data_IF_660513936097
#
_entry.id   IF_660513936097
#
_cell.length_a   1.000
_cell.length_b   1.000
_cell.length_c   1.000
_cell.angle_alpha   90.00
_cell.angle_beta   90.00
_cell.angle_gamma   90.00
#
_symmetry.space_group_name_H-M   'P 1'
#
loop_
_entity.id
_entity.type
_entity.pdbx_description
1 polymer ?
#
# COMPACT_ATOMS: atom_id res chain seq x y z
N UNK A 1 -24.09 -6.87 17.13
CA UNK A 1 -24.91 -7.39 15.95
C UNK A 1 -25.10 -5.35 15.21
N UNK A 2 -24.30 -4.76 14.56
CA UNK A 2 -25.07 -4.04 14.12
C UNK A 2 -26.71 -4.06 13.59
N UNK A 3 -27.51 -3.05 14.09
CA UNK A 3 -29.27 -3.95 13.85
C UNK A 3 -29.56 -3.61 12.19
N UNK A 4 -28.69 -3.45 11.34
CA UNK A 4 -29.00 -3.20 10.10
C UNK A 4 -28.56 -4.35 9.10
N UNK A 5 -27.88 -5.25 9.32
CA UNK A 5 -27.37 -6.40 8.49
C UNK A 5 -28.55 -7.55 8.51
N UNK A 6 -29.25 -7.49 9.07
CA UNK A 6 -30.39 -8.65 9.58
C UNK A 6 -32.09 -7.94 8.84
N UNK A 7 -32.08 -6.77 8.27
CA UNK A 7 -33.56 -6.04 8.68
C UNK A 7 -33.37 -6.55 6.48
N UNK A 8 -32.55 -6.02 6.05
CA UNK A 8 -33.26 -5.81 4.29
C UNK A 8 -32.02 -7.10 3.62
N UNK A 9 -32.68 -8.10 2.72
CA UNK A 9 -32.10 -8.83 1.73
C UNK A 9 -31.38 -8.01 1.10
N UNK A 10 -30.36 -8.79 0.74
CA UNK A 10 -29.60 -8.30 -0.45
C UNK A 10 -29.46 -7.57 -1.46
N UNK A 11 -30.46 -7.81 -2.37
CA UNK A 11 -31.16 -7.16 -3.45
C UNK A 11 -31.16 -5.74 -3.08
N UNK A 12 -32.40 -5.46 -1.81
CA UNK A 12 -32.77 -4.17 -1.27
C UNK A 12 -31.40 -3.54 -0.69
N UNK A 13 -30.36 -3.99 -0.37
CA UNK A 13 -29.38 -3.04 0.20
C UNK A 13 -28.40 -2.59 -1.09
N UNK A 14 -28.42 -3.71 -2.52
CA UNK A 14 -28.00 -3.06 -3.75
C UNK A 14 -28.79 -2.18 -4.28
N UNK A 15 -30.06 -2.16 -4.23
CA UNK A 15 -30.87 -0.80 -4.74
C UNK A 15 -30.86 0.16 -3.69
N UNK A 16 -30.57 0.14 -2.21
CA UNK A 16 -30.30 1.40 -1.73
C UNK A 16 -28.66 2.08 -2.29
N UNK A 17 -28.25 1.08 -2.20
CA UNK A 17 -26.56 1.13 -2.29
C UNK A 17 -26.62 2.03 -3.39
N UNK A 18 -27.18 1.51 -5.20
CA UNK A 18 -27.21 2.05 -6.55
C UNK A 18 -27.42 3.41 -6.11
N UNK A 19 -28.63 3.57 -5.13
CA UNK A 19 -29.45 5.29 -5.39
C UNK A 19 -28.63 6.08 -4.88
N UNK A 20 -27.79 5.57 -3.71
CA UNK A 20 -27.32 7.14 -2.50
C UNK A 20 -25.70 7.01 -2.57
N UNK A 21 -25.03 5.72 -2.58
CA UNK A 21 -23.69 5.57 -2.81
C UNK A 21 -22.61 5.83 -4.03
N UNK A 22 -21.72 6.66 -3.88
CA UNK A 22 -20.95 6.89 -4.95
C UNK A 22 -19.47 5.99 -4.44
N UNK A 23 -19.50 4.97 -5.25
CA UNK A 23 -17.88 3.91 -4.94
C UNK A 23 -16.94 4.64 -5.72
N UNK A 24 -15.40 4.49 -4.62
CA UNK A 24 -14.16 4.96 -4.94
C UNK A 24 -13.53 3.95 -6.02
N UNK A 25 -13.20 4.23 -7.84
CA UNK A 25 -12.83 3.51 -7.99
C UNK A 25 -13.17 2.85 -8.78
N UNK A 26 -14.52 3.24 -8.97
CA UNK A 26 -15.75 1.99 -9.93
C UNK A 26 -16.43 3.00 -11.06
N UNK A 27 -16.37 1.80 -12.33
CA UNK A 27 -17.40 2.56 -13.36
C UNK A 27 -19.27 2.28 -12.64
N UNK A 28 -19.62 3.60 -12.60
CA UNK A 28 -20.62 3.27 -11.58
C UNK A 28 -22.29 2.90 -12.95
N UNK A 29 -22.06 2.82 -13.70
CA UNK A 29 -22.86 2.09 -14.18
C UNK A 29 -23.06 0.80 -14.20
N UNK A 30 -21.89 0.15 -14.31
CA UNK A 30 -21.76 -1.44 -14.63
C UNK A 30 -22.15 -1.81 -13.28
N UNK A 31 -21.06 -1.33 -12.25
CA UNK A 31 -21.83 -1.43 -11.13
C UNK A 31 -23.10 -1.87 -10.33
N UNK A 32 -24.07 -0.58 -10.88
CA UNK A 32 -25.30 -0.56 -10.47
C UNK A 32 -26.25 -1.33 -11.38
N UNK A 33 -25.35 -1.90 -12.56
CA UNK A 33 -26.05 -3.21 -13.55
C UNK A 33 -25.87 -4.41 -12.94
N UNK A 34 -24.64 -5.07 -12.23
CA UNK A 34 -24.48 -5.84 -11.81
C UNK A 34 -24.63 -6.27 -9.95
N UNK A 35 -24.92 -4.89 -8.97
CA UNK A 35 -24.77 -5.12 -8.22
C UNK A 35 -23.49 -5.17 -7.76
N UNK A 36 -24.33 -4.23 -5.80
CA UNK A 36 -22.64 -4.28 -5.43
C UNK A 36 -22.04 -5.31 -4.43
N UNK A 37 -21.05 -6.03 -3.83
CA UNK A 37 -21.02 -6.88 -3.41
C UNK A 37 -21.20 -6.89 -1.22
N UNK A 38 -21.95 -7.07 -0.72
CA UNK A 38 -22.48 -6.43 0.48
C UNK A 38 -21.62 -7.10 1.32
N UNK A 39 -20.48 -7.06 2.11
CA UNK A 39 -19.84 -7.81 3.09
C UNK A 39 -21.04 -7.32 4.57
N UNK A 40 -20.87 -7.84 5.38
CA UNK A 40 -22.17 -7.69 6.66
C UNK A 40 -21.15 -8.24 7.88
N UNK A 41 -19.89 -9.14 7.81
CA UNK A 41 -19.39 -9.42 9.01
C UNK A 41 -18.04 -9.99 8.17
N UNK A 42 -17.01 -9.86 10.04
CA UNK A 42 -15.95 -10.04 9.49
C UNK A 42 -15.31 -11.12 10.52
N UNK A 43 -14.06 -12.01 10.56
CA UNK A 43 -13.19 -12.85 11.80
C UNK A 43 -12.11 -12.83 11.07
N UNK A 44 -11.13 -13.18 11.92
CA UNK A 44 -9.70 -13.27 11.89
C UNK A 44 -9.09 -13.06 10.42
N UNK A 45 -8.71 -13.84 9.28
CA UNK A 45 -8.93 -13.70 7.99
C UNK A 45 -9.96 -13.73 6.75
N UNK A 46 -11.52 -13.84 7.40
CA UNK A 46 -12.38 -14.29 6.69
C UNK A 46 -13.39 -12.96 6.74
N UNK A 47 -14.59 -13.00 5.76
CA UNK A 47 -15.52 -11.66 5.26
C UNK A 47 -16.61 -13.01 5.08
N UNK A 48 -17.47 -12.40 5.50
CA UNK A 48 -18.85 -13.54 5.52
C UNK A 48 -20.01 -11.82 4.32
N UNK A 49 -20.49 -12.02 3.08
CA UNK A 49 -21.45 -11.51 2.64
C UNK A 49 -22.79 -11.53 2.95
N UNK A 50 -24.24 -10.70 2.39
CA UNK A 50 -24.64 -10.60 2.86
C UNK A 50 -25.62 -12.08 2.60
N UNK A 51 -25.49 -12.63 1.65
CA UNK A 51 -25.72 -14.11 1.24
C UNK A 51 -25.51 -15.02 1.99
N UNK A 52 -24.70 -14.81 3.42
CA UNK A 52 -24.48 -16.12 4.35
C UNK A 52 -22.96 -16.98 3.57
N UNK A 53 -22.34 -16.29 2.39
CA UNK A 53 -21.01 -17.08 1.96
C UNK A 53 -19.55 -16.51 2.43
N UNK A 54 -19.31 -17.56 2.86
CA UNK A 54 -17.95 -17.60 3.47
C UNK A 54 -16.73 -16.96 2.50
N UNK A 55 -16.24 -15.99 3.03
CA UNK A 55 -14.76 -15.45 1.81
C UNK A 55 -13.49 -15.40 2.41
N UNK A 56 -12.28 -16.30 1.84
CA UNK A 56 -10.78 -15.56 2.59
C UNK A 56 -10.58 -14.39 2.03
N UNK A 57 -10.37 -13.34 2.76
CA UNK A 57 -9.82 -12.02 2.37
C UNK A 57 -7.74 -12.16 2.34
N UNK A 58 -7.77 -12.40 1.19
CA UNK A 58 -6.83 -12.33 0.50
C UNK A 58 -5.54 -11.03 0.40
N UNK A 59 -6.93 -9.65 0.20
CA UNK A 59 -6.08 -8.56 0.78
C UNK A 59 -6.09 -7.82 1.69
N UNK A 60 -6.25 -8.12 2.90
CA UNK A 60 -6.57 -7.51 4.19
C UNK A 60 -7.15 -6.35 3.88
N UNK A 61 -8.55 -6.41 3.57
CA UNK A 61 -9.27 -5.40 3.58
C UNK A 61 -8.58 -4.77 2.01
N UNK A 62 -8.28 -4.06 2.20
CA UNK A 62 -7.72 -2.91 1.46
C UNK A 62 -5.94 -2.47 1.85
N UNK A 63 -5.30 -3.88 1.79
CA UNK A 63 -3.65 -3.96 2.46
C UNK A 63 -3.47 -3.43 3.40
N UNK A 64 -4.22 -3.36 4.54
CA UNK A 64 -4.84 -2.75 6.13
C UNK A 64 -4.65 -3.53 7.06
N UNK A 65 -5.21 -4.94 7.00
CA UNK A 65 -6.00 -5.52 8.30
C UNK A 65 -4.76 -6.73 8.80
N UNK A 66 -3.87 -5.97 9.29
CA UNK A 66 -2.44 -7.42 9.71
C UNK A 66 -2.49 -7.96 10.72
N UNK A 67 -3.70 -7.56 11.54
CA UNK A 67 -3.75 -8.49 12.82
C UNK A 67 -4.75 -9.29 12.87
N UNK A 68 -5.42 -9.37 11.60
CA UNK A 68 -6.73 -9.84 11.05
C UNK A 68 -8.05 -8.87 11.32
N UNK A 69 -9.34 -9.73 11.30
CA UNK A 69 -10.47 -8.74 11.47
C UNK A 69 -11.49 -9.36 13.00
N UNK A 70 -12.14 -8.82 13.62
CA UNK A 70 -12.75 -9.02 14.56
C UNK A 70 -11.89 -8.75 16.41
N UNK A 71 -10.38 -8.45 16.34
CA UNK A 71 -9.98 -8.24 17.28
C UNK A 71 -10.79 -7.69 18.33
N UNK A 72 -11.37 -7.79 19.14
CA UNK A 72 -11.80 -7.03 20.69
C UNK A 72 -10.97 -6.48 21.79
N UNK A 73 -9.90 -6.44 21.58
CA UNK A 73 -8.56 -5.50 22.04
C UNK A 73 -8.79 -4.37 21.69
N UNK A 74 -8.77 -4.08 20.34
CA UNK A 74 -8.97 -2.81 19.94
C UNK A 74 -10.17 -1.83 20.29
N UNK A 75 -11.29 -2.50 19.91
CA UNK A 75 -12.54 -2.13 20.13
C UNK A 75 -12.86 -1.22 21.78
N UNK A 76 -12.18 -2.56 22.52
CA UNK A 76 -12.54 -1.97 23.63
C UNK A 76 -11.59 -0.95 24.23
N UNK A 77 -10.50 -0.44 23.49
CA UNK A 77 -9.19 0.16 23.57
C UNK A 77 -10.19 1.70 23.48
N UNK A 78 -10.56 1.47 21.93
CA UNK A 78 -11.48 2.59 21.36
C UNK A 78 -13.22 3.18 22.00
N UNK A 79 -13.16 2.03 22.47
CA UNK A 79 -14.46 2.66 23.34
C UNK A 79 -14.24 2.90 24.93
N UNK A 80 -12.98 2.26 25.31
CA UNK A 80 -12.54 3.25 26.55
C UNK A 80 -12.23 4.53 26.53
N UNK A 81 -11.47 5.02 25.63
CA UNK A 81 -10.62 6.55 25.24
C UNK A 81 -12.11 7.02 24.25
N UNK A 82 -13.14 6.66 23.78
CA UNK A 82 -14.03 7.80 23.67
C UNK A 82 -14.79 7.64 24.67
N UNK A 83 -14.86 7.62 26.14
CA UNK A 83 -15.14 7.66 26.94
C UNK A 83 -14.34 8.49 28.38
N UNK A 84 -13.42 8.93 27.89
CA UNK A 84 -12.53 9.53 28.87
C UNK A 84 -12.17 10.94 28.22
N UNK A 85 -11.56 11.00 26.62
CA UNK A 85 -11.40 11.67 25.57
C UNK A 85 -12.04 11.66 24.33
N UNK A 86 -13.12 11.98 23.78
CA UNK A 86 -13.64 11.30 22.55
C UNK A 86 -12.89 12.15 21.37
N UNK A 87 -12.86 13.53 21.81
CA UNK A 87 -12.06 14.50 21.10
C UNK A 87 -11.34 15.64 21.32
N UNK A 88 -10.01 15.88 20.86
CA UNK A 88 -9.64 16.85 21.08
C UNK A 88 -8.63 17.10 20.19
N UNK A 89 -8.06 18.87 19.71
CA UNK A 89 -7.39 18.58 18.68
C UNK A 89 -5.49 18.65 19.34
N UNK A 90 -4.61 18.66 18.66
CA UNK A 90 -3.03 18.61 18.29
C UNK A 90 -2.23 20.18 18.16
N UNK A 91 -3.76 21.09 17.72
CA UNK A 91 -3.03 22.96 17.42
C UNK A 91 -3.10 23.59 18.63
N UNK A 92 -2.42 24.76 18.86
CA UNK A 92 -2.38 25.55 19.55
C UNK A 92 -1.94 25.55 20.84
N UNK A 93 -0.76 24.60 20.57
CA UNK A 93 -0.14 23.96 21.74
C UNK A 93 -0.30 23.08 22.91
N UNK A 94 -1.40 22.11 21.97
CA UNK A 94 -2.40 21.52 22.94
C UNK A 94 -1.98 19.99 22.27
N UNK A 95 -2.21 19.37 22.91
CA UNK A 95 -1.90 17.79 22.93
C UNK A 95 -2.72 16.63 23.55
N UNK A 96 -2.72 15.62 23.87
CA UNK A 96 -2.90 14.15 24.59
C UNK A 96 -2.16 12.87 24.94
N UNK A 97 -2.56 12.15 25.78
CA UNK A 97 -1.89 11.39 26.08
C UNK A 97 -1.51 9.93 25.33
N UNK A 98 -2.84 9.87 24.24
CA UNK A 98 -2.77 8.52 23.22
C UNK A 98 -1.55 9.46 22.39
N UNK A 99 -1.81 10.36 21.92
CA UNK A 99 -1.24 11.15 20.63
C UNK A 99 0.81 10.97 21.12
N UNK A 100 0.92 11.29 22.22
CA UNK A 100 2.21 11.19 22.88
C UNK A 100 2.68 9.40 22.69
N UNK A 101 1.65 9.07 23.54
CA UNK A 101 2.41 7.38 23.92
C UNK A 101 2.22 6.72 22.41
N UNK A 102 1.73 7.14 21.55
CA UNK A 102 1.78 6.55 20.21
C UNK A 102 3.10 7.06 19.30
N UNK A 103 2.95 8.63 19.72
CA UNK A 103 4.80 9.06 18.90
C UNK A 103 5.72 8.50 19.54
N UNK A 104 5.93 8.34 20.80
CA UNK A 104 6.73 7.39 21.46
C UNK A 104 7.38 6.23 20.97
N UNK A 105 5.73 4.86 20.99
CA UNK A 105 5.98 3.98 20.32
C UNK A 105 6.58 3.68 18.78
N UNK A 106 6.02 5.06 18.20
CA UNK A 106 6.39 4.56 16.07
C UNK A 106 8.06 4.93 16.24
N UNK A 107 8.79 5.90 16.95
CA UNK A 107 10.03 5.70 17.24
C UNK A 107 10.46 5.24 17.94
N UNK A 108 10.64 4.11 18.92
CA UNK A 108 11.02 2.93 19.30
C UNK A 108 11.05 1.76 18.13
N UNK A 109 10.06 1.80 17.50
CA UNK A 109 9.62 1.04 16.29
C UNK A 109 10.74 1.26 14.49
N UNK A 110 10.52 2.51 14.51
CA UNK A 110 10.97 2.96 13.41
C UNK A 110 12.41 3.16 13.45
N UNK A 111 13.16 3.00 12.15
CA UNK A 111 14.52 3.13 12.31
C UNK A 111 15.17 4.38 13.05
N UNK A 112 16.15 4.25 13.75
CA UNK A 112 16.75 5.17 14.81
C UNK A 112 16.87 6.84 14.57
N UNK A 113 16.95 7.42 13.71
CA UNK A 113 16.69 8.35 13.31
C UNK A 113 15.62 8.93 13.02
N UNK A 114 14.59 8.10 13.21
CA UNK A 114 12.98 8.84 12.65
C UNK A 114 12.09 9.00 14.13
N UNK A 115 12.33 10.16 14.69
CA UNK A 115 11.98 10.38 15.86
C UNK A 115 10.83 11.52 16.06
N UNK A 116 10.46 12.05 14.67
CA UNK A 116 9.44 12.76 15.03
C UNK A 116 8.35 11.67 14.41
N UNK A 117 7.04 12.52 14.62
CA UNK A 117 5.69 12.41 13.60
C UNK A 117 4.41 13.36 13.59
N UNK A 118 4.08 13.34 12.18
CA UNK A 118 3.20 14.16 11.99
C UNK A 118 1.36 13.38 11.73
N UNK A 119 1.19 13.34 12.05
CA UNK A 119 -0.70 12.84 12.15
C UNK A 119 -1.54 13.06 11.11
N UNK A 120 -1.85 12.70 10.56
CA UNK A 120 -3.07 13.07 9.70
C UNK A 120 -3.89 11.50 9.48
N UNK A 121 -4.95 11.42 8.44
CA UNK A 121 -5.97 10.27 8.63
C UNK A 121 -6.07 9.53 7.79
N UNK A 122 -5.18 9.68 6.58
CA UNK A 122 -4.85 8.65 5.65
C UNK A 122 -3.39 8.38 4.43
N UNK A 123 -3.25 7.91 4.62
CA UNK A 123 -1.98 7.84 3.36
C UNK A 123 -1.88 8.91 2.22
N UNK A 124 -3.37 9.29 1.78
CA UNK A 124 -3.03 10.27 1.06
C UNK A 124 -2.74 11.60 1.25
N UNK A 125 -3.23 12.35 2.74
CA UNK A 125 -2.95 13.23 3.22
C UNK A 125 -1.67 13.16 3.99
N UNK A 126 -0.98 11.94 3.91
CA UNK A 126 0.46 11.88 4.64
C UNK A 126 1.57 12.44 3.44
N UNK A 127 1.20 11.99 1.96
CA UNK A 127 1.73 12.47 0.82
C UNK A 127 1.57 13.73 0.79
N UNK A 128 0.40 14.24 0.75
CA UNK A 128 0.09 15.80 0.86
C UNK A 128 0.70 16.68 1.97
N UNK A 129 1.21 15.86 2.97
CA UNK A 129 2.22 16.69 4.00
C UNK A 129 3.52 16.54 3.95
N UNK A 130 4.17 15.40 3.25
CA UNK A 130 5.26 15.29 2.40
C UNK A 130 5.56 16.23 1.46
N UNK A 131 4.71 16.12 0.52
CA UNK A 131 5.01 17.42 -0.49
C UNK A 131 5.22 19.00 0.01
N UNK A 132 4.40 19.44 0.61
CA UNK A 132 4.60 20.78 1.63
C UNK A 132 5.69 20.61 2.21
N UNK A 133 6.19 19.09 3.18
CA UNK A 133 7.35 19.73 3.82
C UNK A 133 8.55 19.57 3.67
N UNK A 134 8.79 18.82 2.82
CA UNK A 134 9.99 18.63 1.66
C UNK A 134 10.51 20.25 0.90
N UNK A 135 9.50 20.60 0.69
CA UNK A 135 9.63 22.12 -0.18
C UNK A 135 9.99 23.21 1.13
N UNK A 136 8.71 23.17 1.88
CA UNK A 136 9.18 24.12 3.39
C UNK A 136 10.66 23.82 4.10
N UNK A 137 11.24 22.44 3.94
CA UNK A 137 12.65 22.43 4.68
C UNK A 137 13.22 22.97 3.84
N UNK A 138 13.13 22.94 1.95
CA UNK A 138 14.23 23.05 1.37
C UNK A 138 14.56 24.75 1.00
N UNK A 139 13.36 25.57 1.59
CA UNK A 139 13.27 26.95 2.24
C UNK A 139 13.33 27.19 3.07
N UNK A 140 13.24 26.86 4.23
CA UNK A 140 13.73 27.15 5.33
C UNK A 140 15.59 26.80 5.00
N UNK A 141 16.53 26.01 4.78
CA UNK A 141 17.36 25.76 4.83
C UNK A 141 17.92 26.98 3.48
N UNK A 142 17.53 27.83 3.02
CA UNK A 142 18.07 29.08 1.67
C UNK A 142 18.08 28.30 0.49
N UNK A 143 17.84 26.77 0.10
CA UNK A 143 17.37 26.70 -1.45
C UNK A 143 16.00 26.67 -1.97
N UNK A 144 15.59 28.01 -1.94
CA UNK A 144 13.91 27.65 -2.62
C UNK A 144 13.83 27.06 -3.91
N UNK A 145 14.88 27.04 -4.97
CA UNK A 145 14.67 26.44 -6.17
C UNK A 145 14.45 24.72 -5.93
N UNK A 146 14.78 24.75 -4.71
CA UNK A 146 14.62 22.69 -4.58
C UNK A 146 13.14 22.18 -4.25
N UNK A 147 12.47 22.42 -5.59
CA UNK A 147 10.87 22.22 -5.39
C UNK A 147 10.53 20.89 -6.02
N UNK A 148 11.23 20.57 -7.06
CA UNK A 148 10.84 18.67 -7.80
C UNK A 148 11.03 18.03 -7.06
N UNK A 149 9.91 17.04 -6.94
CA UNK A 149 10.44 15.58 -6.25
C UNK A 149 9.80 14.38 -7.39
N UNK A 150 10.57 13.65 -7.66
CA UNK A 150 10.79 12.59 -8.43
C UNK A 150 9.95 11.90 -7.92
N UNK A 151 9.10 11.06 -9.01
CA UNK A 151 8.62 9.89 -8.46
C UNK A 151 8.86 8.59 -9.31
N UNK A 152 7.86 7.50 -9.24
CA UNK A 152 8.18 6.30 -10.22
C UNK A 152 6.63 5.96 -11.15
N UNK A 153 6.78 5.81 -12.39
CA UNK A 153 5.35 5.60 -12.94
C UNK A 153 4.58 4.24 -12.28
N UNK A 154 3.43 4.00 -12.67
CA UNK A 154 2.94 3.09 -11.84
C UNK A 154 3.06 2.81 -10.08
N UNK A 155 2.91 4.00 -9.95
CA UNK A 155 3.96 4.24 -8.26
C UNK A 155 2.09 4.68 -7.26
N UNK A 156 1.84 4.41 -5.88
CA UNK A 156 0.85 4.91 -5.35
C UNK A 156 0.74 5.57 -4.50
N UNK A 157 0.48 6.90 -4.28
CA UNK A 157 0.71 7.67 -3.43
C UNK A 157 -0.20 8.21 -2.46
N UNK A 158 -1.84 8.06 -3.22
CA UNK A 158 -3.12 8.59 -2.76
C UNK A 158 -3.84 9.35 -4.25
N UNK A 159 -4.83 9.59 -3.49
CA UNK A 159 -5.79 10.04 -4.33
C UNK A 159 -6.18 11.54 -4.16
N UNK A 160 -5.61 12.45 -3.13
CA UNK A 160 -5.76 14.10 -3.77
C UNK A 160 -4.46 14.40 -4.50
N UNK A 161 -4.91 15.82 -4.51
CA UNK A 161 -4.15 16.37 -5.68
C UNK A 161 -2.81 16.02 -6.01
N UNK A 162 -1.77 16.11 -4.67
CA UNK A 162 -0.25 16.09 -4.69
C UNK A 162 -0.20 14.21 -4.15
N UNK A 163 -0.67 13.67 -3.82
CA UNK A 163 -0.67 12.03 -3.40
C UNK A 163 -1.05 11.47 -5.15
N UNK A 164 -1.59 12.01 -5.95
CA UNK A 164 -1.96 11.45 -7.19
C UNK A 164 -0.94 11.89 -8.24
N UNK A 165 -0.39 13.22 -7.91
CA UNK A 165 0.57 14.13 -8.76
C UNK A 165 1.76 13.18 -8.64
N UNK A 166 2.26 12.67 -7.21
CA UNK A 166 3.85 12.26 -6.82
C UNK A 166 3.49 10.68 -7.30
N UNK A 167 2.13 9.95 -7.71
CA UNK A 167 2.17 8.94 -8.10
C UNK A 167 2.19 9.09 -9.55
N UNK A 168 2.56 7.83 -10.28
CA UNK A 168 2.46 7.88 -11.75
C UNK A 168 1.45 6.79 -12.58
N UNK A 169 0.27 6.55 -12.01
CA UNK A 169 -0.59 6.16 -12.75
C UNK A 169 -1.33 6.54 -13.62
N UNK A 170 -1.29 6.80 -14.88
CA UNK A 170 -1.50 7.26 -16.13
C UNK A 170 -3.09 7.27 -16.06
N UNK A 171 -3.42 6.36 -15.87
CA UNK A 171 -5.69 6.85 -15.60
C UNK A 171 -5.82 7.93 -14.48
N UNK A 172 -5.04 8.09 -13.70
CA UNK A 172 -5.40 9.03 -12.75
C UNK A 172 -4.88 10.67 -13.23
N UNK A 173 -4.12 10.50 -13.67
CA UNK A 173 -3.44 12.08 -14.45
C UNK A 173 -4.58 12.51 -15.36
N UNK A 174 -4.89 11.42 -16.20
CA UNK A 174 -5.65 11.86 -17.13
C UNK A 174 -7.23 11.80 -16.85
N UNK A 175 -7.66 12.37 -15.68
CA UNK A 175 -8.84 12.74 -15.16
C UNK A 175 -8.69 13.89 -14.22
N UNK A 176 -7.46 14.40 -14.18
CA UNK A 176 -7.55 15.71 -13.51
C UNK A 176 -6.28 16.74 -13.87
N UNK A 177 -5.82 16.51 -15.45
CA UNK A 177 -5.01 16.92 -16.02
C UNK A 177 -3.70 17.42 -14.98
N UNK A 178 -3.14 15.76 -13.92
CA UNK A 178 -2.02 15.76 -13.44
C UNK A 178 -0.49 15.37 -14.57
N UNK A 179 0.35 15.35 -13.79
CA UNK A 179 0.77 15.96 -12.34
C UNK A 179 0.77 17.49 -12.32
N UNK A 180 0.66 17.74 -11.12
CA UNK A 180 0.96 19.53 -10.91
C UNK A 180 2.40 19.88 -10.88
N UNK A 181 2.86 21.28 -11.20
CA UNK A 181 3.94 21.14 -11.58
C UNK A 181 5.79 20.84 -10.23
N UNK A 182 5.93 20.24 -10.75
CA UNK A 182 7.06 20.40 -9.96
C UNK A 182 7.59 19.11 -9.67
N UNK A 183 6.68 17.89 -10.22
CA UNK A 183 6.79 16.51 -9.71
C UNK A 183 7.21 15.95 -11.43
N UNK A 184 8.07 15.27 -11.49
CA UNK A 184 8.59 14.32 -12.56
C UNK A 184 8.58 12.86 -12.28
N UNK A 185 8.84 12.00 -13.30
CA UNK A 185 8.32 10.25 -13.12
C UNK A 185 9.13 9.71 -13.75
N UNK A 186 10.34 8.72 -13.25
CA UNK A 186 10.64 8.12 -13.84
C UNK A 186 10.88 6.78 -14.20
N UNK A 187 11.27 5.81 -14.50
CA UNK A 187 10.65 4.30 -14.73
C UNK A 187 10.61 3.25 -13.85
N UNK A 188 9.60 2.51 -13.33
CA UNK A 188 9.21 1.49 -12.29
C UNK A 188 10.66 0.48 -12.71
N UNK A 189 10.99 -0.31 -11.39
CA UNK A 189 11.99 -1.68 -11.40
C UNK A 189 11.35 -2.94 -11.69
N UNK A 190 10.47 -2.49 -12.62
CA UNK A 190 9.64 -4.00 -13.37
C UNK A 190 10.19 -5.12 -14.32
N UNK A 191 11.24 -5.47 -13.77
CA UNK A 191 12.17 -6.53 -14.41
C UNK A 191 11.54 -7.11 -15.46
N UNK A 192 9.78 -8.55 -14.73
CA UNK A 192 9.32 -9.25 -15.84
C UNK A 192 9.05 -8.33 -17.22
N UNK A 193 8.00 -7.19 -16.83
CA UNK A 193 7.44 -6.40 -18.16
C UNK A 193 8.45 -5.15 -19.23
N UNK A 194 9.77 -4.58 -18.48
CA UNK A 194 10.47 -3.84 -18.93
C UNK A 194 11.91 -4.42 -19.64
N UNK A 195 12.39 -4.94 -18.44
CA UNK A 195 14.18 -5.66 -18.18
C UNK A 195 14.29 -6.72 -18.88
N UNK A 196 13.42 -7.69 -19.25
CA UNK A 196 13.65 -9.01 -19.25
C UNK A 196 14.43 -9.85 -20.88
N UNK A 197 15.43 -8.17 -21.48
CA UNK A 197 16.43 -8.61 -22.18
C UNK A 197 17.55 -8.32 -21.10
N UNK A 198 17.78 -7.93 -19.84
CA UNK A 198 18.99 -8.06 -19.40
C UNK A 198 18.36 -8.90 -18.09
N UNK A 199 19.66 -9.31 -17.51
CA UNK A 199 19.61 -10.43 -16.16
C UNK A 199 18.46 -9.31 -15.29
N UNK A 200 18.22 -9.86 -13.80
CA UNK A 200 17.39 -9.16 -13.16
C UNK A 200 18.59 -8.10 -12.35
N UNK A 201 19.82 -8.05 -12.17
CA UNK A 201 20.56 -7.81 -11.99
C UNK A 201 21.01 -6.68 -12.32
N UNK A 202 21.74 -6.53 -13.65
CA UNK A 202 21.76 -5.74 -14.36
C UNK A 202 20.92 -4.43 -14.94
N UNK A 203 18.98 -5.36 -14.82
CA UNK A 203 18.03 -4.37 -14.72
C UNK A 203 17.77 -3.39 -13.86
N UNK A 204 18.19 -4.29 -12.36
CA UNK A 204 18.34 -3.29 -11.02
C UNK A 204 18.69 -2.17 -11.23
N UNK A 205 20.46 -2.45 -11.42
CA UNK A 205 21.31 -1.49 -11.67
C UNK A 205 20.57 0.07 -12.56
N UNK A 206 19.89 -0.61 -13.71
CA UNK A 206 19.97 0.26 -14.99
C UNK A 206 18.52 1.01 -14.47
N UNK A 207 17.98 0.35 -13.79
CA UNK A 207 16.30 0.95 -13.50
C UNK A 207 17.01 2.33 -12.35
N UNK A 208 17.74 1.68 -11.48
CA UNK A 208 17.77 2.45 -10.28
C UNK A 208 18.77 4.31 -11.13
N UNK A 209 19.40 3.96 -12.44
CA UNK A 209 20.56 4.64 -12.81
C UNK A 209 18.93 5.74 -13.37
N UNK A 210 18.06 5.69 -13.82
CA UNK A 210 17.14 6.63 -13.85
C UNK A 210 16.59 8.04 -13.18
N UNK A 211 16.87 7.42 -12.02
CA UNK A 211 16.92 8.75 -11.06
C UNK A 211 18.21 9.51 -11.22
N UNK A 212 19.41 8.65 -11.60
CA UNK A 212 20.71 10.20 -11.58
C UNK A 212 20.38 10.65 -12.70
N UNK A 213 20.12 10.07 -14.15
CA UNK A 213 19.71 10.70 -15.22
C UNK A 213 18.81 11.64 -15.15
N UNK A 214 17.65 11.57 -14.49
CA UNK A 214 16.61 12.49 -14.03
C UNK A 214 16.74 13.76 -13.27
N UNK A 215 18.11 13.56 -12.33
CA UNK A 215 18.42 14.45 -12.00
C UNK A 215 19.61 15.87 -12.30
N UNK A 216 20.60 14.53 -12.99
CA UNK A 216 21.18 15.08 -13.71
C UNK A 216 20.70 16.06 -15.04
N UNK A 217 19.74 15.65 -15.50
CA UNK A 217 18.83 16.50 -16.72
C UNK A 217 18.03 17.83 -15.84
N UNK A 218 17.52 17.43 -15.02
CA UNK A 218 17.01 18.51 -13.91
C UNK A 218 17.21 19.78 -13.64
N UNK A 219 18.92 19.24 -13.06
CA UNK A 219 19.64 20.14 -12.00
C UNK A 219 19.73 19.85 -10.82
N UNK A 220 20.37 19.26 -10.04
CA UNK A 220 20.71 18.44 -8.47
C UNK A 220 20.16 19.81 -7.90
N UNK A 221 20.36 21.14 -7.89
CA UNK A 221 19.63 22.35 -7.52
C UNK A 221 18.61 22.77 -7.27
N UNK A 222 17.47 21.76 -7.92
CA UNK A 222 16.17 21.85 -8.17
C UNK A 222 15.37 20.67 -8.10
N UNK A 223 15.93 19.36 -7.82
CA UNK A 223 15.65 18.53 -6.85
C UNK A 223 15.35 18.58 -5.84
N UNK A 224 14.53 18.16 -5.17
CA UNK A 224 14.16 18.47 -3.53
C UNK A 224 14.03 17.16 -2.80
N UNK A 225 13.58 15.82 -3.45
CA UNK A 225 13.25 14.49 -3.55
C UNK A 225 12.67 13.73 -4.23
N UNK A 226 13.68 12.32 -3.92
CA UNK A 226 12.69 11.09 -4.56
C UNK A 226 11.94 10.19 -3.69
N UNK A 227 10.84 10.57 -3.87
CA UNK A 227 9.72 9.56 -3.94
C UNK A 227 8.99 7.91 -3.80
N UNK A 228 9.10 6.91 -3.04
CA UNK A 228 9.26 5.83 -3.85
C UNK A 228 9.01 4.71 -2.83
N UNK A 229 7.78 3.56 -3.40
CA UNK A 229 7.43 2.40 -2.11
C UNK A 229 8.56 1.31 -1.84
N UNK A 230 8.48 0.83 -1.02
CA UNK A 230 9.81 -0.57 -1.13
C UNK A 230 9.44 -0.82 -2.34
N UNK A 231 8.33 -1.35 -2.22
CA UNK A 231 8.01 -2.68 -2.89
C UNK A 231 6.64 -1.89 -3.53
N UNK A 232 6.15 -1.90 -4.92
CA UNK A 232 5.02 -1.16 -5.67
C UNK A 232 4.10 -1.80 -5.09
N UNK A 233 2.85 -1.35 -4.52
CA UNK A 233 2.55 -2.31 -4.12
C UNK A 233 0.81 -2.40 -4.91
N UNK A 234 0.18 -1.22 -5.44
CA UNK A 234 -1.33 -0.67 -6.07
C UNK A 234 -0.05 -0.67 -7.81
N UNK A 235 0.47 -0.55 -7.63
CA UNK A 235 1.31 -1.13 -9.40
C UNK A 235 1.55 -2.73 -9.48
N UNK A 236 0.87 -3.05 -8.83
CA UNK A 236 0.70 -4.68 -9.50
C UNK A 236 1.98 -5.74 -8.52
N UNK A 237 2.40 -5.64 -7.48
CA UNK A 237 3.42 -6.11 -6.70
C UNK A 237 4.59 -5.97 -7.51
N UNK A 238 5.34 -4.60 -7.42
CA UNK A 238 6.30 -4.90 -8.42
C UNK A 238 7.46 -4.50 -7.46
N UNK A 239 7.95 -5.99 -7.35
CA UNK A 239 9.43 -6.36 -6.34
C UNK A 239 10.83 -5.84 -7.34
N UNK A 240 11.26 -4.63 -6.96
CA UNK A 240 12.77 -4.63 -7.40
C UNK A 240 13.41 -5.83 -7.65
N UNK A 241 14.67 -5.88 -8.50
CA UNK A 241 15.75 -6.40 -8.27
C UNK A 241 16.77 -6.00 -7.41
N UNK A 242 17.76 -7.31 -6.56
CA UNK A 242 18.06 -6.80 -5.39
C UNK A 242 19.21 -5.80 -5.57
N UNK A 243 19.75 -5.62 -6.61
CA UNK A 243 20.77 -4.18 -6.94
C UNK A 243 20.09 -2.86 -7.28
N UNK A 244 18.77 -2.98 -7.47
CA UNK A 244 18.06 -1.80 -7.14
C UNK A 244 17.79 -0.77 -6.39
N UNK A 245 18.02 -1.13 -5.18
CA UNK A 245 17.99 -0.31 -3.64
C UNK A 245 19.38 0.23 -3.55
N UNK A 246 20.57 -0.42 -3.26
CA UNK A 246 22.04 -0.41 -3.35
C UNK A 246 22.35 0.84 -4.02
N UNK A 247 21.85 0.34 -5.81
CA UNK A 247 22.36 1.79 -6.31
C UNK A 247 21.52 3.23 -6.05
N UNK A 248 20.11 2.86 -5.67
CA UNK A 248 19.20 3.88 -5.39
C UNK A 248 19.89 4.66 -4.17
N UNK A 249 20.45 4.27 -3.12
CA UNK A 249 21.26 4.39 -2.05
C UNK A 249 22.42 5.03 -2.49
N UNK A 250 23.41 4.49 -3.39
CA UNK A 250 24.41 5.31 -3.59
C UNK A 250 24.21 6.63 -4.48
N UNK A 251 23.08 6.83 -5.33
CA UNK A 251 22.64 8.19 -6.11
C UNK A 251 23.02 8.80 -5.01
N UNK A 252 21.56 8.74 -3.85
CA UNK A 252 20.69 9.55 -2.38
C UNK A 252 21.97 9.90 -2.11
N UNK A 253 22.94 8.81 -1.27
CA UNK A 253 24.28 9.50 -0.48
C UNK A 253 25.18 10.21 -1.30
N UNK A 254 25.36 10.33 -2.77
CA UNK A 254 25.78 11.43 -3.48
C UNK A 254 25.61 12.94 -4.03
N UNK A 255 24.14 12.81 -3.27
CA UNK A 255 23.22 14.07 -3.84
C UNK A 255 22.90 14.31 -2.49
N UNK A 256 22.52 15.86 -2.63
CA UNK A 256 21.84 16.92 -1.11
C UNK A 256 20.61 16.89 -1.55
N UNK A 257 19.58 15.64 -1.33
CA UNK A 257 18.05 15.35 -1.93
C UNK A 257 17.76 14.61 -1.03
N UNK A 258 16.26 14.63 -0.36
CA UNK A 258 15.87 13.89 0.65
C UNK A 258 15.32 12.78 -0.06
N UNK A 259 15.09 11.77 0.47
CA UNK A 259 14.67 10.57 0.30
C UNK A 259 13.62 10.37 1.48
N UNK A 260 12.09 9.92 -0.03
CA UNK A 260 11.00 9.85 0.43
C UNK A 260 10.59 7.80 0.72
N UNK A 261 10.49 7.52 1.71
CA UNK A 261 10.16 6.27 1.55
C UNK A 261 8.74 6.25 1.83
N UNK A 262 7.61 5.37 1.18
CA UNK A 262 6.10 5.52 1.75
C UNK A 262 5.96 3.35 1.87
N UNK A 263 6.12 4.22 3.33
CA UNK A 263 5.53 2.47 4.04
C UNK A 263 4.31 2.36 4.54
N UNK A 264 3.43 2.99 3.36
CA UNK A 264 1.61 3.00 3.53
C UNK A 264 1.60 1.16 3.51
N UNK A 265 1.83 0.92 2.75
CA UNK A 265 1.93 -0.79 2.50
C UNK A 265 2.53 -1.54 2.98
N UNK A 266 3.94 -0.94 3.07
CA UNK A 266 4.90 -2.28 3.54
C UNK A 266 5.29 -2.11 4.91
N UNK A 267 5.29 -1.15 5.65
CA UNK A 267 5.70 -0.50 6.88
C UNK A 267 4.37 -1.74 7.79
N UNK A 268 5.10 -2.02 8.88
CA UNK A 268 4.02 -2.80 9.76
C UNK A 268 4.13 -4.17 9.71
N UNK A 269 5.14 -4.92 9.41
CA UNK A 269 5.24 -6.30 9.51
C UNK A 269 5.58 -6.83 8.28
N UNK A 270 4.57 -6.57 6.81
CA UNK A 270 4.06 -6.79 5.93
C UNK A 270 5.73 -7.43 5.10
N UNK A 271 6.77 -7.30 5.11
CA UNK A 271 7.70 -7.86 4.34
C UNK A 271 8.32 -8.26 5.53
N UNK A 272 7.84 -8.56 6.92
CA UNK A 272 8.85 -9.33 7.85
C UNK A 272 10.22 -8.54 8.79
N UNK A 273 9.78 -7.08 8.38
CA UNK A 273 10.30 -6.28 9.55
C UNK A 273 9.24 -5.02 9.65
N UNK A 274 9.44 -4.20 10.59
CA UNK A 274 8.65 -3.29 10.83
C UNK A 274 8.33 -2.52 9.85
N UNK A 275 9.32 -1.89 9.04
CA UNK A 275 9.09 -0.67 7.72
C UNK A 275 9.81 -1.52 6.46
N UNK A 276 9.48 -1.27 5.10
CA UNK A 276 10.28 -1.92 4.24
C UNK A 276 11.75 -0.81 3.86
N UNK A 277 12.07 0.04 4.71
CA UNK A 277 13.00 0.61 4.98
C UNK A 277 14.20 -0.47 5.44
N UNK A 278 13.72 -0.74 6.91
CA UNK A 278 14.43 -1.71 7.12
C UNK A 278 14.63 -3.22 6.05
N UNK A 279 14.05 -3.49 5.68
CA UNK A 279 14.20 -4.65 5.04
C UNK A 279 15.02 -4.04 3.59
N UNK A 280 14.75 -3.15 2.84
CA UNK A 280 16.09 -2.95 2.17
C UNK A 280 17.50 -2.08 2.28
N UNK A 281 17.75 -1.79 3.73
CA UNK A 281 18.37 -1.20 4.32
C UNK A 281 18.77 0.12 3.72
N UNK A 282 17.40 0.77 3.68
CA UNK A 282 17.66 2.04 3.07
C UNK A 282 17.34 3.06 4.25
N UNK A 283 17.76 4.46 3.72
CA UNK A 283 17.56 5.62 5.05
C UNK A 283 16.71 6.90 4.74
N UNK A 284 15.68 6.70 4.68
CA UNK A 284 14.63 7.91 4.61
C UNK A 284 14.80 8.69 5.32
N UNK A 285 14.14 10.11 4.93
CA UNK A 285 14.26 11.15 5.48
C UNK A 285 12.98 11.70 5.87
N UNK A 286 12.07 11.07 5.52
CA UNK A 286 10.39 11.13 5.30
C UNK A 286 10.16 9.50 5.10
N UNK A 287 8.88 9.18 6.01
CA UNK A 287 8.31 7.51 5.86
C UNK A 287 6.87 8.10 6.09
N UNK A 288 5.86 8.50 4.71
CA UNK A 288 4.46 8.43 5.02
C UNK A 288 4.09 7.03 5.85
N UNK A 289 3.44 6.81 6.35
CA UNK A 289 2.55 5.89 7.18
C UNK A 289 1.21 5.51 7.31
N UNK A 290 0.46 4.70 7.72
CA UNK A 290 -0.87 4.66 7.62
C UNK A 290 -1.49 2.81 7.21
N UNK A 291 -2.73 2.41 6.99
CA UNK A 291 -2.77 1.27 6.43
C UNK A 291 -3.01 0.73 8.13
N UNK A 292 -1.80 -0.48 8.18
CA UNK A 292 -1.50 -1.35 9.03
C UNK A 292 -0.94 -0.73 10.25
N UNK A 293 -0.72 1.01 10.59
CA UNK A 293 -0.90 1.33 11.74
C UNK A 293 -1.95 1.00 12.39
N UNK A 294 -3.03 0.88 12.04
CA UNK A 294 -4.57 0.61 12.82
C UNK A 294 -4.91 -1.09 12.47
N UNK A 295 -4.39 -1.68 11.35
CA UNK A 295 -5.02 -2.46 11.00
C UNK A 295 -6.54 -1.96 10.20
N UNK A 296 -6.91 -1.23 10.20
CA UNK A 296 -7.91 -0.23 9.47
C UNK A 296 -9.07 -0.80 10.27
N UNK A 297 -8.93 -0.68 11.52
CA UNK A 297 -10.23 -0.51 12.22
C UNK A 297 -10.36 1.09 12.58
N UNK A 298 -9.94 1.68 12.74
CA UNK A 298 -9.92 3.46 12.78
C UNK A 298 -8.88 4.31 11.34
N UNK A 299 -9.43 5.24 11.00
CA UNK A 299 -8.95 5.65 9.78
C UNK A 299 -7.63 6.41 10.76
N UNK A 300 -6.41 6.19 10.73
CA UNK A 300 -4.87 7.15 10.81
C UNK A 300 -3.95 6.93 9.89
N UNK A 301 -2.93 8.05 9.50
CA UNK A 301 -2.16 8.54 8.94
C UNK A 301 -0.78 9.27 9.73
N UNK A 302 -0.31 9.01 9.04
CA UNK A 302 0.95 10.16 9.62
C UNK A 302 2.40 9.86 8.72
N UNK A 303 3.16 10.96 8.84
CA UNK A 303 4.51 10.96 8.19
C UNK A 303 5.65 10.97 9.38
N UNK A 304 6.63 10.05 9.37
CA UNK A 304 7.55 9.79 10.51
C UNK A 304 8.95 10.82 9.81
N UNK A 305 9.90 11.46 10.44
CA UNK A 305 10.65 12.66 10.22
C UNK A 305 11.87 12.11 10.96
N UNK A 306 12.75 11.88 9.48
CA UNK A 306 14.09 11.95 10.45
C UNK A 306 14.70 13.46 11.33
N UNK A 307 15.78 12.96 11.64
CA UNK A 307 16.43 13.89 12.61
C UNK A 307 16.79 15.51 12.07
N UNK A 308 17.10 15.04 10.47
CA UNK A 308 17.80 15.59 9.72
C UNK A 308 16.97 16.83 9.34
N UNK A 309 15.64 16.60 8.82
CA UNK A 309 14.50 17.50 8.86
C UNK A 309 14.01 17.99 9.64
N UNK A 310 13.94 17.13 11.31
CA UNK A 310 13.09 17.91 12.23
C UNK A 310 13.94 18.47 12.86
N UNK A 311 14.82 18.80 13.16
CA UNK A 311 16.17 19.65 13.81
C UNK A 311 16.06 20.90 12.35
N UNK A 312 16.32 20.36 10.86
CA UNK A 312 16.38 21.83 10.22
C UNK A 312 15.29 23.01 10.36
N UNK A 313 14.05 22.10 10.52
CA UNK A 313 12.84 22.98 10.59
C UNK A 313 12.75 23.64 11.94
N UNK A 314 13.12 22.98 13.34
CA UNK A 314 13.62 23.32 14.09
C UNK A 314 14.17 24.80 14.64
N UNK A 315 15.27 24.39 14.02
CA UNK A 315 16.45 25.67 14.41
C UNK A 315 16.42 26.98 13.18
N UNK A 316 15.72 26.64 12.21
CA UNK A 316 15.17 27.40 11.07
C UNK A 316 13.80 28.51 11.93
N UNK A 317 12.88 27.55 12.71
CA UNK A 317 12.07 28.75 13.56
C UNK A 317 11.01 28.73 12.49
N UNK A 318 9.62 29.26 12.93
CA UNK A 318 8.65 29.87 12.27
C UNK A 318 7.21 28.50 12.29
N UNK A 319 6.86 28.71 11.98
CA UNK A 319 5.14 27.77 11.82
C UNK A 319 5.48 27.09 10.33
N UNK A 320 4.67 26.08 10.53
CA UNK A 320 4.85 24.74 9.79
C UNK A 320 2.99 25.05 9.82
N UNK A 321 2.82 26.22 8.68
CA UNK A 321 0.99 26.33 8.26
C UNK A 321 0.58 25.04 7.37
N UNK A 322 0.43 23.92 8.23
CA UNK A 322 -0.39 22.62 7.26
C UNK A 322 -0.68 21.77 9.06
N UNK A 323 -1.87 21.60 9.03
CA UNK A 323 -2.73 20.32 9.42
C UNK A 323 -3.95 19.72 8.69
N UNK A 324 -4.16 19.02 9.77
CA UNK A 324 -6.04 18.30 9.46
C UNK A 324 -6.40 18.58 11.08
N UNK A 325 -7.88 18.98 10.80
CA UNK A 325 -8.71 18.93 12.30
C UNK A 325 -9.29 17.77 12.99
N UNK A 326 -8.39 16.19 12.02
CA UNK A 326 -8.24 15.26 12.92
C UNK A 326 -6.90 14.56 13.30
N UNK A 327 -6.42 15.29 12.98
CA UNK A 327 -4.37 15.16 13.24
C UNK A 327 -4.39 14.62 14.76
N UNK A 328 -3.98 13.21 14.85
CA UNK A 328 -3.57 12.66 16.23
C UNK A 328 -4.93 12.26 17.37
N UNK A 329 -5.70 12.15 16.21
CA UNK A 329 -7.49 12.09 16.98
C UNK A 329 -7.13 10.95 17.99
N UNK A 330 -7.86 10.67 19.30
CA UNK A 330 -7.50 10.07 20.67
C UNK A 330 -7.87 8.82 20.38
N UNK A 331 -9.19 8.68 20.08
CA UNK A 331 -9.48 6.92 19.49
C UNK A 331 -8.70 6.12 18.49
N UNK A 332 -8.26 7.02 17.33
CA UNK A 332 -7.27 6.75 16.61
C UNK A 332 -5.89 6.04 17.04
N UNK A 333 -5.31 6.86 17.65
CA UNK A 333 -4.72 6.82 18.63
C UNK A 333 -4.34 5.63 19.47
N UNK A 334 -5.33 5.53 20.21
CA UNK A 334 -5.66 4.17 21.23
C UNK A 334 -5.48 2.97 20.09
N UNK A 335 -6.60 2.91 18.99
CA UNK A 335 -6.81 1.88 17.62
C UNK A 335 -4.99 1.07 17.71
N UNK A 336 -4.13 2.47 17.36
CA UNK A 336 -2.85 2.53 16.68
C UNK A 336 -1.96 1.71 17.64
N UNK A 337 -2.39 2.12 19.03
CA UNK A 337 -0.96 1.12 19.92
C UNK A 337 -2.22 0.08 20.60
N UNK A 338 -3.19 -0.43 20.40
CA UNK A 338 -3.54 -1.56 21.06
C UNK A 338 -3.38 -2.64 19.90
N UNK A 339 -3.35 -2.38 18.35
CA UNK A 339 -2.81 -2.68 17.36
C UNK A 339 -1.37 -2.75 17.41
N UNK A 340 -0.51 -2.10 17.40
CA UNK A 340 0.87 -2.46 17.96
C UNK A 340 1.51 -3.20 18.74
N UNK A 341 0.54 -3.19 19.85
CA UNK A 341 0.76 -4.10 20.63
C UNK A 341 0.59 -5.86 20.39
N UNK A 342 -0.41 -5.51 20.12
CA UNK A 342 -0.90 -6.98 19.58
C UNK A 342 0.33 -7.70 18.40
N UNK A 343 0.77 -6.93 17.49
CA UNK A 343 1.81 -6.97 16.48
C UNK A 343 3.18 -7.47 16.86
N UNK A 344 3.49 -7.07 18.21
CA UNK A 344 4.77 -7.33 19.30
C UNK A 344 4.19 -8.39 19.93
N UNK A 345 2.99 -8.21 20.66
CA UNK A 345 2.87 -9.43 21.47
C UNK A 345 2.88 -10.98 20.71
N UNK A 346 2.37 -11.08 19.77
CA UNK A 346 2.35 -12.11 19.16
C UNK A 346 3.28 -12.50 17.92
N UNK A 347 4.16 -11.57 17.86
CA UNK A 347 5.62 -11.48 16.89
C UNK A 347 5.13 -11.59 15.52
N UNK A 348 4.42 -10.87 15.33
CA UNK A 348 3.76 -10.90 14.58
C UNK A 348 4.84 -10.74 12.95
N UNK A 349 6.09 -9.69 13.16
CA UNK A 349 7.14 -9.56 12.32
C UNK A 349 7.70 -10.45 12.11
N UNK A 350 8.27 -11.21 13.19
CA UNK A 350 9.37 -12.39 13.32
C UNK A 350 8.58 -13.92 12.49
N UNK A 351 7.03 -13.53 12.82
CA UNK A 351 6.41 -15.14 11.79
C UNK A 351 6.51 -14.47 10.23
N UNK A 352 6.00 -13.16 9.66
CA UNK A 352 6.45 -13.33 8.77
C UNK A 352 7.50 -13.85 8.15
N UNK A 353 8.65 -13.23 8.63
CA UNK A 353 10.36 -13.62 8.51
C UNK A 353 10.50 -14.91 8.04
N UNK A 354 10.48 -15.78 9.34
CA UNK A 354 10.87 -16.88 9.72
C UNK A 354 9.99 -17.90 9.35
N UNK A 355 8.68 -17.91 9.49
CA UNK A 355 7.88 -19.26 9.72
C UNK A 355 6.90 -18.69 8.65
N UNK A 356 5.43 -18.05 8.33
CA UNK A 356 4.26 -18.32 7.32
C UNK A 356 4.51 -17.35 5.87
N UNK A 357 5.50 -16.28 6.17
CA UNK A 357 5.98 -15.90 4.81
C UNK A 357 6.68 -16.73 4.14
N UNK A 358 7.92 -17.73 4.36
CA UNK A 358 8.29 -18.42 3.42
C UNK A 358 7.68 -19.57 3.40
N UNK A 359 6.59 -19.83 4.07
CA UNK A 359 5.81 -21.23 3.67
C UNK A 359 4.89 -20.94 2.30
N UNK A 360 3.96 -19.50 2.93
CA UNK A 360 2.96 -19.16 1.87
C UNK A 360 4.30 -18.98 0.47
N UNK A 361 5.50 -18.26 0.17
CA UNK A 361 5.85 -17.96 -0.96
C UNK A 361 6.20 -18.65 -1.67
N UNK A 362 6.94 -20.17 -0.75
CA UNK A 362 7.21 -21.44 -1.21
C UNK A 362 6.06 -22.15 -2.71
N UNK A 363 4.83 -22.11 -1.72
CA UNK A 363 3.91 -22.44 -2.68
C UNK A 363 2.86 -21.66 -3.20
N UNK A 364 3.13 -20.37 -3.03
CA UNK A 364 2.55 -19.26 -4.35
C UNK A 364 3.53 -19.37 -5.65
N UNK A 365 4.70 -19.39 -5.46
CA UNK A 365 5.91 -19.54 -6.45
C UNK A 365 5.60 -20.73 -7.53
N UNK A 366 4.97 -21.66 -7.11
CA UNK A 366 5.05 -22.79 -7.48
C UNK A 366 3.52 -22.82 -8.33
N UNK A 367 2.49 -21.79 -8.25
CA UNK A 367 1.52 -21.35 -9.18
C UNK A 367 1.93 -20.76 -10.62
N UNK A 368 3.65 -20.14 -10.54
CA UNK A 368 4.07 -20.25 -11.60
C UNK A 368 4.27 -21.04 -12.96
N UNK A 369 3.96 -22.62 -12.94
CA UNK A 369 3.91 -23.23 -13.25
C UNK A 369 2.43 -23.63 -14.34
N UNK A 370 1.57 -23.00 -13.72
CA UNK A 370 0.16 -22.56 -14.66
C UNK A 370 0.42 -22.30 -15.70
N UNK A 371 0.03 -22.64 -16.88
CA UNK A 371 -0.07 -22.37 -18.32
C UNK A 371 -0.26 -20.86 -19.02
N UNK A 372 -1.48 -20.23 -17.87
CA UNK A 372 -1.85 -18.56 -17.59
C UNK A 372 -0.57 -18.13 -16.75
N UNK A 373 0.32 -18.40 -16.18
CA UNK A 373 1.14 -17.67 -15.45
C UNK A 373 2.26 -17.29 -16.17
N UNK A 374 2.76 -15.97 -16.53
CA UNK A 374 4.44 -15.90 -16.94
C UNK A 374 5.12 -15.41 -15.69
N UNK A 375 4.75 -15.28 -15.07
CA UNK A 375 5.39 -14.50 -13.43
C UNK A 375 4.55 -14.98 -12.13
N UNK A 376 4.82 -15.61 -11.33
CA UNK A 376 4.76 -15.72 -10.30
C UNK A 376 5.76 -15.06 -9.08
N UNK A 377 5.34 -13.63 -8.29
CA UNK A 377 6.86 -13.19 -7.69
C UNK A 377 5.89 -13.27 -6.66
N UNK A 378 6.62 -13.16 -4.81
CA UNK A 378 6.38 -12.81 -3.78
C UNK A 378 7.33 -12.47 -3.08
N UNK A 379 7.06 -11.59 -1.91
CA UNK A 379 7.79 -11.11 -0.67
C UNK A 379 7.23 -10.82 0.73
N UNK A 380 8.04 -11.40 1.61
CA UNK A 380 6.60 -11.78 2.83
C UNK A 380 5.86 -12.08 2.65
N UNK A 381 4.60 -11.30 3.05
CA UNK A 381 2.91 -11.56 2.71
C UNK A 381 2.44 -10.57 1.38
N UNK A 382 3.29 -10.17 0.17
CA UNK A 382 2.83 -9.49 -0.78
C UNK A 382 3.17 -10.18 -1.89
N UNK A 383 1.77 -10.82 -2.73
CA UNK A 383 2.29 -11.70 -3.72
C UNK A 383 1.50 -11.16 -5.23
N UNK A 384 2.48 -11.52 -5.92
CA UNK A 384 1.47 -11.38 -7.25
C UNK A 384 1.76 -12.52 -8.44
N UNK A 385 0.66 -12.92 -9.64
CA UNK A 385 0.53 -13.81 -10.60
C UNK A 385 0.51 -12.74 -11.53
N UNK A 386 1.18 -12.93 -12.44
CA UNK A 386 1.15 -12.04 -13.95
C UNK A 386 0.84 -13.02 -14.80
N UNK A 387 -0.59 -12.77 -15.42
CA UNK A 387 -1.08 -13.43 -16.12
C UNK A 387 -0.56 -13.13 -17.71
N UNK A 388 -0.86 -14.60 -18.73
CA UNK A 388 -0.10 -14.30 -20.17
C UNK A 388 -1.16 -14.97 -20.99
N UNK A 389 -0.95 -14.89 -22.11
CA UNK A 389 -1.82 -15.44 -23.18
C UNK A 389 -1.14 -16.77 -23.66
N UNK A 390 0.23 -16.97 -23.92
CA UNK A 390 0.79 -17.97 -23.74
C UNK A 390 2.19 -17.92 -23.14
N UNK A 391 2.71 -19.13 -22.26
CA UNK A 391 3.61 -18.80 -21.56
C UNK A 391 4.98 -19.13 -22.16
N UNK A 392 5.02 -19.65 -23.44
CA UNK A 392 6.02 -19.71 -24.43
C UNK A 392 6.59 -18.35 -25.09
N UNK A 393 6.18 -17.26 -24.78
CA UNK A 393 6.06 -16.03 -25.37
C UNK A 393 5.14 -15.35 -23.83
N UNK A 394 5.93 -14.95 -22.72
CA UNK A 394 5.72 -14.43 -21.61
C UNK A 394 5.18 -12.97 -21.78
N UNK A 395 5.96 -12.56 -22.59
CA UNK A 395 6.09 -11.04 -22.32
C UNK A 395 5.13 -10.22 -23.32
N UNK A 396 4.44 -11.17 -24.20
CA UNK A 396 3.42 -10.79 -25.23
C UNK A 396 2.04 -10.65 -24.17
N UNK A 397 1.48 -8.92 -23.89
CA UNK A 397 0.39 -8.96 -22.91
C UNK A 397 -0.74 -9.10 -23.87
N UNK A 398 -1.98 -9.37 -23.33
CA UNK A 398 -3.39 -9.78 -23.95
C UNK A 398 -3.60 -8.63 -24.61
N UNK A 399 -4.57 -8.84 -25.76
CA UNK A 399 -4.56 -7.55 -26.90
C UNK A 399 -5.77 -6.50 -25.94
N UNK A 400 -6.58 -6.77 -25.02
CA UNK A 400 -7.46 -5.37 -23.90
C UNK A 400 -6.52 -6.37 -22.42
N UNK A 401 -5.72 -5.34 -22.11
CA UNK A 401 -4.95 -5.60 -20.80
C UNK A 401 -5.77 -4.97 -20.18
N UNK A 402 -6.09 -5.72 -18.69
CA UNK A 402 -6.80 -5.85 -17.60
C UNK A 402 -8.22 -6.27 -17.85
N UNK A 403 -8.42 -6.82 -18.95
CA UNK A 403 -10.15 -7.81 -18.90
C UNK A 403 -9.46 -9.20 -18.49
N UNK A 404 -8.73 -9.93 -18.59
CA UNK A 404 -8.69 -11.22 -18.33
C UNK A 404 -7.92 -10.83 -16.67
N UNK A 405 -7.52 -10.15 -16.26
CA UNK A 405 -7.66 -9.55 -14.74
C UNK A 405 -8.43 -9.66 -13.89
N UNK A 406 -9.58 -8.54 -14.89
CA UNK A 406 -10.79 -8.46 -13.99
C UNK A 406 -11.74 -9.88 -14.27
N UNK A 407 -11.74 -10.74 -14.85
CA UNK A 407 -12.40 -11.74 -15.09
C UNK A 407 -11.97 -12.80 -14.18
N UNK A 408 -10.36 -12.93 -13.94
CA UNK A 408 -9.53 -13.66 -13.28
C UNK A 408 -10.15 -13.69 -11.26
N UNK A 409 -10.30 -12.23 -11.19
CA UNK A 409 -10.62 -11.29 -9.84
C UNK A 409 -11.98 -11.90 -9.88
N UNK A 410 -13.16 -11.94 -10.78
CA UNK A 410 -14.12 -12.02 -10.52
C UNK A 410 -14.79 -13.62 -10.19
N UNK A 411 -14.00 -14.79 -10.80
CA UNK A 411 -14.08 -15.60 -10.57
C UNK A 411 -13.03 -16.21 -9.36
N UNK A 412 -12.50 -15.49 -8.76
CA UNK A 412 -11.57 -15.70 -7.20
C UNK A 412 -12.73 -15.48 -6.22
N UNK A 413 -13.41 -14.33 -6.17
CA UNK A 413 -14.87 -14.16 -5.65
C UNK A 413 -15.94 -15.26 -5.51
N UNK A 414 -16.49 -15.50 -6.64
CA UNK A 414 -16.98 -16.94 -7.00
C UNK A 414 -16.37 -18.12 -6.11
N UNK A 415 -15.23 -18.48 -5.90
CA UNK A 415 -14.25 -19.47 -5.53
C UNK A 415 -14.19 -19.07 -3.80
N UNK A 416 -14.40 -18.40 -3.27
CA UNK A 416 -14.25 -17.83 -1.86
C UNK A 416 -13.13 -17.17 -1.60
N UNK A 417 -12.39 -16.65 -2.53
CA UNK A 417 -11.43 -15.66 -2.35
C UNK A 417 -11.46 -13.99 -2.38
N UNK A 418 -11.09 -13.19 -1.66
CA UNK A 418 -10.84 -12.12 -2.45
C UNK A 418 -9.17 -12.09 -2.84
N UNK A 419 -8.94 -11.69 -4.40
CA UNK A 419 -7.68 -11.50 -4.80
C UNK A 419 -8.13 -10.03 -5.38
N UNK A 420 -6.89 -9.36 -5.89
CA UNK A 420 -7.28 -8.01 -6.82
C UNK A 420 -6.45 -8.25 -8.09
N UNK A 421 -7.25 -7.52 -8.78
CA UNK A 421 -6.16 -7.35 -10.30
C UNK A 421 -6.17 -5.70 -10.56
N UNK A 422 -4.48 -6.26 -10.99
CA UNK A 422 -3.86 -4.78 -11.50
C UNK A 422 -3.73 -4.95 -12.61
N UNK A 423 -4.31 -4.58 -13.57
CA UNK A 423 -4.47 -4.69 -15.42
C UNK A 423 -4.52 -6.47 -15.27
N UNK A 424 -3.55 -6.98 -15.61
CA UNK A 424 -3.75 -8.72 -16.17
C UNK A 424 -2.63 -9.78 -14.70
N UNK A 425 -2.21 -8.76 -13.78
CA UNK A 425 -1.49 -9.14 -12.67
C UNK A 425 -2.90 -9.03 -11.53
N UNK A 426 -2.58 -10.41 -10.64
CA UNK A 426 -3.65 -10.89 -9.74
C UNK A 426 -2.46 -11.11 -8.59
N UNK A 427 -3.08 -9.87 -7.87
CA UNK A 427 -2.24 -9.94 -6.39
C UNK A 427 -3.20 -10.36 -5.24
N UNK A 428 -2.36 -10.73 -4.27
CA UNK A 428 -2.11 -11.16 -2.53
C UNK A 428 -2.12 -10.49 -1.80
N UNK A 429 -2.41 -9.48 -0.37
CA UNK A 429 -1.47 -9.33 0.72
C UNK A 429 -2.24 -9.70 1.89
N UNK A 430 -2.76 -11.13 1.83
CA UNK A 430 -3.35 -11.56 3.17
C UNK A 430 -3.51 -10.67 4.62
N UNK A 431 -4.08 -11.00 5.55
CA UNK A 431 -3.52 -10.93 7.42
C UNK A 431 -2.03 -11.43 7.42
N UNK A 432 -1.48 -11.00 8.65
CA UNK A 432 -0.19 -11.38 9.25
C UNK A 432 -0.51 -12.58 9.71
N UNK A 433 -1.83 -13.24 10.23
CA UNK A 433 -2.16 -14.04 11.02
C UNK A 433 -2.85 -15.28 10.18
N UNK A 434 -2.65 -15.00 9.13
CA UNK A 434 -3.08 -15.90 8.13
C UNK A 434 -2.82 -17.79 8.85
N UNK A 435 -2.91 -18.49 9.34
CA UNK A 435 -2.45 -20.01 9.55
C UNK A 435 -1.91 -21.03 8.13
N UNK A 436 -1.49 -21.84 8.76
CA UNK A 436 -0.93 -22.62 7.34
C UNK A 436 -1.89 -23.29 6.35
N UNK A 437 -3.30 -23.75 7.60
CA UNK A 437 -4.58 -24.01 6.24
C UNK A 437 -5.56 -23.21 5.85
N UNK A 438 -4.95 -21.97 6.09
CA UNK A 438 -5.60 -20.84 5.78
C UNK A 438 -4.61 -20.53 4.03
N UNK A 439 -3.56 -20.55 4.36
CA UNK A 439 -2.21 -20.37 3.45
C UNK A 439 -2.80 -21.35 2.52
N UNK A 440 -2.97 -22.85 2.47
CA UNK A 440 -2.93 -24.05 2.10
C UNK A 440 -4.62 -23.55 0.92
N UNK A 441 -5.70 -23.30 1.72
CA UNK A 441 -6.58 -22.63 0.98
C UNK A 441 -6.59 -21.52 -0.01
N UNK A 442 -6.09 -20.44 0.47
CA UNK A 442 -5.35 -19.14 -0.51
C UNK A 442 -4.96 -19.84 -1.68
N UNK A 443 -3.95 -20.69 -1.49
CA UNK A 443 -3.02 -21.54 -2.87
C UNK A 443 -4.10 -22.06 -3.61
N UNK A 444 -4.49 -23.04 -2.92
CA UNK A 444 -5.44 -24.26 -3.81
C UNK A 444 -6.78 -23.69 -4.01
N UNK A 445 -7.19 -22.56 -4.33
CA UNK A 445 -8.30 -21.39 -4.57
C UNK A 445 -7.79 -20.39 -5.66
N UNK A 446 -6.91 -20.28 -5.94
CA UNK A 446 -5.56 -19.29 -6.78
C UNK A 446 -5.37 -20.49 -7.60
N UNK A 447 -4.84 -22.04 -7.66
CA UNK A 447 -5.20 -22.69 -8.59
C UNK A 447 -6.32 -23.05 -9.26
N UNK A 448 -7.31 -23.54 -8.58
CA UNK A 448 -8.59 -22.89 -8.64
C UNK A 448 -9.48 -22.29 -10.01
N UNK A 449 -8.89 -20.99 -9.21
CA UNK A 449 -9.34 -19.49 -9.94
C UNK A 449 -8.70 -19.85 -11.41
N UNK A 450 -7.47 -19.95 -11.05
CA UNK A 450 -6.42 -19.65 -12.75
C UNK A 450 -7.08 -20.83 -13.68
N UNK A 451 -7.52 -22.34 -13.26
CA UNK A 451 -7.44 -23.27 -13.96
C UNK A 451 -9.23 -22.98 -14.35
N UNK A 452 -10.15 -22.31 -13.79
CA UNK A 452 -11.55 -21.73 -14.27
C UNK A 452 -11.71 -20.63 -15.06
N UNK A 453 -10.20 -19.68 -15.14
CA UNK A 453 -10.13 -18.63 -15.77
C UNK A 453 -9.62 -19.33 -17.38
N UNK A 454 -8.74 -20.26 -17.40
CA UNK A 454 -8.09 -21.05 -18.18
C UNK A 454 -9.34 -21.33 -18.91
N UNK A 455 -10.19 -22.12 -18.84
CA UNK A 455 -11.04 -22.57 -19.40
C UNK A 455 -11.67 -21.42 -19.92
N UNK A 456 -12.52 -20.68 -19.54
CA UNK A 456 -13.25 -19.62 -19.69
C UNK A 456 -11.96 -18.97 -21.23
N UNK A 457 -10.69 -18.38 -20.75
CA UNK A 457 -10.04 -18.01 -22.16
C UNK A 457 -10.02 -18.85 -23.40
N UNK A 458 -10.23 -20.38 -22.93
CA UNK A 458 -9.97 -21.26 -23.93
C UNK A 458 -11.13 -21.33 -24.88
N UNK A 459 -12.40 -21.22 -24.25
CA UNK A 459 -13.55 -21.00 -24.70
C UNK A 459 -13.90 -19.81 -25.82
N UNK A 460 -13.17 -18.94 -25.44
CA UNK A 460 -13.53 -17.44 -26.15
C UNK A 460 -12.21 -17.44 -27.08
N UNK A 461 -11.46 -18.21 -26.88
CA UNK A 461 -10.82 -17.87 -28.13
C UNK A 461 -9.15 -17.37 -27.94
N UNK A 462 -8.90 -17.00 -26.79
CA UNK A 462 -8.31 -15.43 -26.36
C UNK A 462 -6.83 -16.28 -25.96
N UNK A 463 -6.03 -17.65 -25.82
CA UNK A 463 -5.17 -18.18 -25.69
C UNK A 463 -4.25 -18.23 -26.80
N UNK A 464 -3.31 -18.01 -26.75
CA UNK A 464 -2.46 -18.12 -28.11
C UNK A 464 -1.74 -19.25 -28.34
#
# INVERSE_FOLDING_TARGET
MTAHSNIYPTKALQELDAAHHWHPFSDMKSLNAEGSRVITHSDGVWLTDSDGKRILDGMAGLWCVQVGHGRREIADAVYKQMNELSYYNTFFKTTHPPAIALSEKLAKLAPAHMNKVFYCSSGSEANDTVFRMVRTYWDKMGKPEKKVIIGRWNGYHGSTLAGTSLGGMKAMHGQGDLPIPGVRHIDQPYWFGEGHEMSPEEFGVFAARKLEEAIDEIGEDKVAAFIAEPIQGAGGVIIPPETYWPEIKRILDERDILFVSDEVICGFGRLGEWFGADYYGTKPDLMPIAKGLTSGYLPMGGVMVSDRVAEGLMLAGGEFYHGYTYSGHPACAAAALANLEIIEREGLVERVKTDIGPYLQERWLKLGDHPLVGEARMKGLMGALELVPNKKDPHKPFENTGTVGTICRDISFGNGMVMRAVRDSLIISPPLVLTYEEADFLVKTAEKTLDDTYQVLKKDGRLG
#
